data_IF_656399887753
#
_entry.id   IF_656399887753
#
_cell.length_a   1.000
_cell.length_b   1.000
_cell.length_c   1.000
_cell.angle_alpha   90.00
_cell.angle_beta   90.00
_cell.angle_gamma   90.00
#
_symmetry.space_group_name_H-M   'P 1'
#
loop_
_entity.id
_entity.type
_entity.pdbx_description
1 polymer ?
#
# COMPACT_ATOMS: atom_id res chain seq x y z
N UNK A 1 5.21 -14.27 -20.36
CA UNK A 1 5.04 -13.37 -19.25
C UNK A 1 3.76 -13.90 -18.18
N UNK A 2 2.71 -14.30 -18.39
CA UNK A 2 1.76 -15.30 -17.40
C UNK A 2 2.94 -15.95 -16.60
N UNK A 3 3.41 -17.50 -17.65
CA UNK A 3 4.62 -17.97 -16.63
C UNK A 3 4.98 -17.63 -16.04
N UNK A 4 5.91 -16.23 -15.64
CA UNK A 4 6.86 -15.90 -14.73
C UNK A 4 6.02 -15.57 -13.43
N UNK A 5 4.70 -14.93 -13.79
CA UNK A 5 3.80 -14.90 -12.70
C UNK A 5 3.85 -15.98 -11.69
N UNK A 6 3.78 -16.93 -12.21
CA UNK A 6 3.73 -18.38 -11.23
C UNK A 6 4.29 -18.93 -10.94
N UNK A 7 6.17 -18.94 -11.32
CA UNK A 7 7.17 -19.24 -10.59
C UNK A 7 7.98 -17.92 -10.38
N UNK A 8 8.14 -17.79 -9.03
CA UNK A 8 9.04 -16.68 -8.99
C UNK A 8 10.16 -17.08 -8.10
N UNK A 9 11.46 -16.68 -8.99
CA UNK A 9 12.35 -17.34 -7.79
C UNK A 9 12.37 -16.60 -6.50
N UNK A 10 12.96 -17.34 -5.32
CA UNK A 10 12.88 -17.13 -3.83
C UNK A 10 14.44 -17.34 -3.46
N UNK A 11 14.69 -16.09 -2.43
CA UNK A 11 15.51 -16.31 -1.56
C UNK A 11 15.06 -16.79 -0.17
N UNK A 12 16.34 -17.30 0.68
CA UNK A 12 15.60 -17.32 2.23
C UNK A 12 16.44 -16.09 2.72
N UNK A 13 15.19 -15.23 3.60
CA UNK A 13 15.27 -14.10 4.41
C UNK A 13 15.31 -14.64 5.74
N UNK A 14 16.29 -14.10 6.62
CA UNK A 14 15.90 -14.37 8.05
C UNK A 14 15.35 -13.10 8.48
N UNK A 15 13.72 -12.92 9.22
CA UNK A 15 12.94 -11.73 9.68
C UNK A 15 12.82 -11.78 10.98
N UNK A 16 13.82 -10.95 11.57
CA UNK A 16 13.76 -11.08 12.77
C UNK A 16 13.02 -8.98 13.66
N UNK A 17 12.06 -8.84 12.86
CA UNK A 17 11.39 -7.69 13.23
C UNK A 17 10.31 -7.95 14.07
N UNK A 18 9.95 -7.60 15.49
CA UNK A 18 9.05 -7.74 16.49
C UNK A 18 7.60 -7.04 16.20
N UNK A 19 7.58 -6.62 15.28
CA UNK A 19 6.35 -6.27 14.92
C UNK A 19 6.04 -5.13 15.33
N UNK A 20 6.80 -4.40 16.06
CA UNK A 20 6.14 -3.41 16.73
C UNK A 20 5.37 -2.11 16.23
N UNK A 21 4.80 -1.44 16.80
CA UNK A 21 4.84 -0.11 16.58
C UNK A 21 5.70 0.97 17.28
N UNK A 22 5.39 2.22 16.90
CA UNK A 22 6.00 3.19 17.78
C UNK A 22 5.96 3.24 18.83
N UNK A 23 4.74 2.79 19.42
CA UNK A 23 4.29 2.31 21.07
C UNK A 23 4.43 0.93 21.67
N UNK A 24 5.38 0.69 21.44
CA UNK A 24 5.43 -0.70 21.58
C UNK A 24 4.21 -1.96 21.24
N UNK A 25 3.12 -1.41 20.87
CA UNK A 25 2.10 -2.22 20.53
C UNK A 25 2.71 -3.39 19.70
N UNK A 26 2.37 -4.60 19.71
CA UNK A 26 2.40 -5.53 18.60
C UNK A 26 1.25 -5.49 17.17
N UNK A 27 1.99 -5.55 16.42
CA UNK A 27 1.21 -5.16 14.64
C UNK A 27 0.83 -6.77 14.21
N UNK A 28 -0.08 -6.90 13.39
CA UNK A 28 -0.54 -8.47 12.73
C UNK A 28 0.76 -9.20 12.72
N UNK A 29 0.63 -10.29 12.82
CA UNK A 29 1.62 -11.31 12.01
C UNK A 29 1.87 -12.37 11.93
N UNK A 30 0.40 -12.88 11.81
CA UNK A 30 -0.31 -14.56 11.94
C UNK A 30 -1.03 -14.47 10.17
N UNK A 31 -0.70 -16.17 9.57
CA UNK A 31 -1.43 -15.99 8.32
C UNK A 31 -2.95 -16.20 8.24
N UNK A 32 -3.42 -16.11 9.61
CA UNK A 32 -4.35 -16.36 9.35
C UNK A 32 -5.58 -15.40 9.80
N UNK A 33 -4.87 -14.17 10.06
CA UNK A 33 -5.49 -12.57 9.75
C UNK A 33 -5.62 -12.45 8.48
N UNK A 34 -6.79 -12.65 8.61
CA UNK A 34 -7.79 -11.49 7.18
C UNK A 34 -7.19 -9.82 7.46
N UNK A 35 -7.52 -9.36 5.95
CA UNK A 35 -7.13 -8.14 5.31
C UNK A 35 -8.30 -6.98 5.03
N UNK A 36 -9.24 -6.43 5.54
CA UNK A 36 -10.32 -5.48 4.58
C UNK A 36 -9.46 -4.47 4.04
N UNK A 37 -9.98 -3.74 3.07
CA UNK A 37 -9.04 -3.02 2.70
C UNK A 37 -9.82 -1.84 2.54
N UNK A 38 -10.77 -1.62 3.08
CA UNK A 38 -11.57 -0.44 4.13
C UNK A 38 -12.98 -0.62 4.99
N UNK A 39 -13.46 -0.25 5.78
CA UNK A 39 -14.88 -0.71 6.35
C UNK A 39 -16.02 -0.83 5.12
N UNK A 40 -16.36 -2.40 5.42
CA UNK A 40 -17.18 -3.03 4.48
C UNK A 40 -17.14 -3.84 3.62
N UNK A 41 -15.15 -3.38 3.36
CA UNK A 41 -15.02 -4.45 1.93
C UNK A 41 -14.70 -5.54 2.50
N UNK A 42 -14.62 -6.10 1.54
CA UNK A 42 -14.42 -8.18 1.87
C UNK A 42 -13.29 -8.37 2.41
N UNK A 43 -12.60 -9.53 2.87
CA UNK A 43 -11.68 -9.31 3.74
C UNK A 43 -10.59 -10.58 3.15
N UNK A 44 -9.61 -10.29 2.50
CA UNK A 44 -8.42 -11.17 2.40
C UNK A 44 -7.44 -11.97 3.13
N UNK A 45 -7.00 -13.49 2.36
CA UNK A 45 -6.36 -13.87 3.47
C UNK A 45 -4.80 -13.57 2.87
N UNK A 46 -3.92 -14.29 3.48
CA UNK A 46 -2.54 -14.09 2.85
C UNK A 46 -1.45 -12.66 2.67
N UNK A 47 -2.24 -11.66 3.20
CA UNK A 47 -1.55 -10.67 3.09
C UNK A 47 -0.98 -9.95 4.57
N UNK A 48 -1.45 -10.99 5.95
CA UNK A 48 -0.11 -10.85 7.32
C UNK A 48 0.61 -12.24 6.74
N UNK A 49 2.02 -12.29 7.05
CA UNK A 49 2.63 -13.16 6.47
C UNK A 49 3.22 -13.59 8.13
N UNK A 50 3.39 -14.79 8.73
CA UNK A 50 4.08 -15.70 9.35
C UNK A 50 5.67 -15.56 9.51
N UNK A 51 6.15 -15.13 10.84
CA UNK A 51 7.38 -15.13 10.64
C UNK A 51 8.60 -16.10 11.47
N UNK A 52 8.14 -17.26 11.53
CA UNK A 52 9.42 -18.83 11.89
C UNK A 52 10.25 -18.04 12.22
N UNK A 53 11.24 -17.21 11.59
CA UNK A 53 12.31 -16.52 11.31
C UNK A 53 12.77 -16.81 10.44
N UNK A 54 13.15 -17.44 9.70
CA UNK A 54 14.06 -17.86 8.16
C UNK A 54 12.73 -18.02 7.32
N UNK A 55 12.04 -17.25 6.00
CA UNK A 55 11.33 -17.69 5.22
C UNK A 55 12.00 -17.32 4.22
N UNK A 56 11.45 -18.01 3.52
CA UNK A 56 10.65 -17.71 1.48
C UNK A 56 10.51 -16.68 1.02
N UNK A 57 11.40 -15.44 0.29
CA UNK A 57 10.54 -14.31 -0.18
C UNK A 57 10.90 -14.42 -1.16
N UNK A 58 9.94 -13.97 -2.26
CA UNK A 58 10.12 -13.57 -3.83
C UNK A 58 11.56 -13.04 -3.90
N UNK A 59 12.51 -13.01 -4.87
CA UNK A 59 13.32 -11.93 -5.09
C UNK A 59 12.92 -10.66 -6.35
N UNK A 60 11.86 -10.78 -6.46
CA UNK A 60 11.54 -9.72 -7.25
C UNK A 60 10.09 -9.26 -6.83
N UNK A 61 9.45 -8.03 -6.39
CA UNK A 61 7.98 -7.66 -6.12
C UNK A 61 6.90 -8.59 -7.21
N UNK A 62 5.99 -8.53 -6.89
CA UNK A 62 4.85 -8.63 -7.78
C UNK A 62 3.61 -8.34 -7.34
N UNK A 63 2.24 -9.09 -7.56
CA UNK A 63 0.97 -8.71 -7.50
C UNK A 63 0.44 -9.88 -6.36
N UNK A 64 -0.71 -9.43 -5.38
CA UNK A 64 -1.92 -9.73 -4.92
C UNK A 64 -2.81 -10.96 -6.27
N UNK A 65 -2.50 -9.94 -6.97
CA UNK A 65 -4.09 -9.99 -8.38
C UNK A 65 -3.16 -11.72 -9.48
N UNK A 66 -4.40 -12.73 -8.94
CA UNK A 66 -4.32 -13.52 -10.03
C UNK A 66 -4.66 -13.69 -11.50
N UNK A 67 -4.59 -14.60 -11.92
CA UNK A 67 -5.57 -14.64 -13.04
C UNK A 67 -7.16 -15.14 -13.36
N UNK A 68 -7.50 -15.20 -12.22
CA UNK A 68 -8.63 -15.78 -11.86
C UNK A 68 -9.49 -14.49 -11.16
N UNK A 69 -8.99 -13.13 -10.56
CA UNK A 69 -9.07 -12.85 -9.59
C UNK A 69 -9.30 -11.27 -11.09
N UNK A 70 -8.25 -11.45 -12.11
CA UNK A 70 -8.24 -10.30 -12.85
C UNK A 70 -9.55 -10.63 -14.01
N UNK A 71 -9.95 -11.84 -14.84
CA UNK A 71 -10.75 -12.83 -15.13
C UNK A 71 -11.94 -12.78 -14.84
N UNK A 72 -12.22 -12.18 -13.29
CA UNK A 72 -13.72 -12.09 -12.92
C UNK A 72 -14.42 -10.64 -12.90
N UNK A 73 -13.13 -9.58 -13.53
CA UNK A 73 -13.72 -8.06 -13.40
C UNK A 73 -14.46 -8.08 -14.81
N UNK A 74 -15.68 -7.92 -14.60
CA UNK A 74 -16.31 -7.10 -15.63
C UNK A 74 -15.48 -6.16 -16.64
N UNK A 75 -15.28 -6.46 -18.53
CA UNK A 75 -14.57 -5.54 -19.13
C UNK A 75 -15.41 -4.38 -19.23
N UNK A 76 -16.56 -3.82 -18.95
CA UNK A 76 -17.27 -2.77 -18.66
C UNK A 76 -17.20 -2.12 -17.65
N UNK A 77 -16.63 -2.62 -16.57
CA UNK A 77 -16.59 -1.86 -15.21
C UNK A 77 -14.89 -1.31 -15.50
N UNK A 78 -15.49 -0.26 -15.76
CA UNK A 78 -13.94 0.49 -15.45
C UNK A 78 -13.12 1.62 -14.56
N UNK A 79 -13.83 1.08 -13.91
CA UNK A 79 -13.52 1.85 -11.67
C UNK A 79 -12.97 0.43 -11.34
N UNK A 80 -13.92 -0.93 -11.34
CA UNK A 80 -12.72 -1.97 -11.04
C UNK A 80 -11.34 -2.23 -11.60
N UNK A 81 -11.88 -2.30 -13.01
CA UNK A 81 -10.67 -2.05 -13.82
C UNK A 81 -8.93 -1.39 -13.35
N UNK A 82 -9.23 0.16 -13.43
CA UNK A 82 -8.28 0.98 -12.97
C UNK A 82 -7.87 0.88 -11.40
N UNK A 83 -9.00 0.05 -10.21
CA UNK A 83 -8.70 -0.17 -8.93
C UNK A 83 -7.67 -1.02 -9.02
N UNK A 84 -7.73 -2.21 -10.06
CA UNK A 84 -7.11 -3.39 -10.14
C UNK A 84 -5.39 -3.39 -10.78
N UNK A 85 -5.36 -2.19 -11.45
CA UNK A 85 -4.58 -1.68 -12.00
C UNK A 85 -3.27 -1.10 -11.06
N UNK A 86 -4.76 0.15 -9.79
CA UNK A 86 -3.77 0.88 -8.92
C UNK A 86 -3.25 -0.10 -7.87
N UNK A 87 -3.94 -1.17 -7.71
CA UNK A 87 -3.33 -2.42 -6.49
C UNK A 87 -1.82 -3.05 -7.57
N UNK A 88 -2.15 -3.23 -8.53
CA UNK A 88 -1.10 -4.17 -9.12
C UNK A 88 0.25 -3.20 -9.35
N UNK A 89 0.03 -1.85 -9.13
CA UNK A 89 1.33 -0.54 -9.12
C UNK A 89 1.72 -0.59 -7.34
N UNK A 90 0.72 -0.56 -6.79
CA UNK A 90 1.08 -0.53 -5.53
C UNK A 90 1.97 -1.65 -4.67
N UNK A 91 1.62 -2.42 -5.30
CA UNK A 91 2.79 -4.24 -5.07
C UNK A 91 3.65 -4.45 -5.73
N UNK A 92 3.22 -4.35 -6.94
CA UNK A 92 5.27 -4.22 -7.84
C UNK A 92 5.98 -3.81 -7.35
N UNK A 93 5.50 -1.85 -7.79
CA UNK A 93 6.46 -0.96 -7.43
C UNK A 93 6.56 -0.72 -5.80
N UNK A 94 6.09 -1.34 -4.96
CA UNK A 94 6.61 -1.50 -3.66
C UNK A 94 8.08 -0.89 -3.23
N UNK A 95 8.60 0.37 -2.66
CA UNK A 95 9.45 0.71 -2.60
C UNK A 95 10.19 1.33 -3.45
N UNK A 96 9.57 1.65 -4.86
CA UNK A 96 10.05 2.01 -5.63
C UNK A 96 9.96 3.88 -5.80
N UNK A 97 9.48 4.59 -4.92
CA UNK A 97 9.07 6.12 -4.97
C UNK A 97 7.65 6.28 -5.59
N UNK A 98 7.18 5.44 -6.75
CA UNK A 98 5.94 5.43 -7.41
C UNK A 98 4.44 5.63 -6.41
N UNK A 99 4.49 5.58 -6.07
CA UNK A 99 3.32 5.58 -4.79
C UNK A 99 2.93 7.14 -4.56
N UNK A 100 4.31 8.13 -4.57
CA UNK A 100 3.68 9.22 -4.37
C UNK A 100 3.49 10.44 -5.82
N UNK A 101 3.55 9.39 -7.04
CA UNK A 101 3.53 10.02 -8.47
C UNK A 101 1.94 9.30 -8.96
N UNK A 102 1.44 8.24 -8.16
CA UNK A 102 0.34 7.76 -8.64
C UNK A 102 -0.64 8.32 -7.99
N UNK A 103 -0.53 8.80 -6.62
CA UNK A 103 -1.22 9.55 -5.28
C UNK A 103 -1.43 10.89 -5.73
N UNK A 104 -0.37 11.39 -6.97
CA UNK A 104 -0.64 12.96 -7.23
C UNK A 104 0.33 13.18 -6.39
N UNK A 105 1.15 13.26 -5.49
CA UNK A 105 2.12 13.94 -4.97
C UNK A 105 3.22 14.85 -5.68
N UNK A 106 3.57 16.12 -5.56
CA UNK A 106 3.98 16.77 -6.75
C UNK A 106 5.15 17.74 -5.77
N UNK A 107 6.27 17.33 -5.69
CA UNK A 107 7.65 17.74 -5.41
C UNK A 107 7.79 19.36 -5.68
N UNK A 108 8.23 20.34 -5.09
CA UNK A 108 8.35 21.88 -5.56
C UNK A 108 10.07 21.19 -6.85
N UNK A 109 10.26 22.24 -7.76
CA UNK A 109 11.66 22.47 -8.22
C UNK A 109 12.47 23.15 -7.01
N UNK A 110 13.68 22.70 -7.06
CA UNK A 110 15.25 22.97 -6.15
C UNK A 110 14.88 25.06 -6.62
N UNK A 111 14.49 25.25 -5.01
CA UNK A 111 15.01 26.61 -4.34
C UNK A 111 16.34 27.62 -5.96
N UNK A 112 17.62 26.61 -5.70
CA UNK A 112 18.50 27.30 -6.66
C UNK A 112 17.44 27.70 -8.37
N UNK A 113 16.94 26.63 -9.08
CA UNK A 113 16.31 26.61 -10.14
C UNK A 113 15.50 27.72 -10.42
N UNK A 114 14.47 27.92 -9.14
CA UNK A 114 13.80 29.61 -9.16
C UNK A 114 14.39 30.41 -9.03
N UNK A 115 15.73 30.46 -8.42
CA UNK A 115 16.42 32.00 -7.96
C UNK A 115 16.82 32.47 -9.47
N UNK A 116 17.28 30.95 -9.71
CA UNK A 116 18.75 31.15 -10.77
C UNK A 116 17.61 31.18 -12.54
N UNK A 117 16.60 30.69 -12.94
CA UNK A 117 15.48 30.68 -14.17
C UNK A 117 14.63 32.07 -14.20
N UNK A 118 15.15 32.91 -15.00
CA UNK A 118 14.13 34.25 -14.42
C UNK A 118 12.69 33.84 -15.86
N UNK A 119 13.03 32.60 -16.09
CA UNK A 119 11.41 32.00 -16.80
C UNK A 119 10.60 31.22 -15.51
N UNK A 120 10.79 31.37 -14.40
CA UNK A 120 9.73 30.99 -12.91
C UNK A 120 10.38 31.85 -12.04
N UNK A 121 8.61 32.37 -11.26
CA UNK A 121 8.42 32.97 -10.68
C UNK A 121 7.91 32.43 -9.18
N UNK A 122 7.84 32.61 -8.34
CA UNK A 122 7.31 32.15 -7.18
C UNK A 122 6.05 31.98 -6.81
N UNK A 123 4.82 31.23 -6.69
CA UNK A 123 4.22 30.18 -6.60
C UNK A 123 3.49 30.04 -8.61
N UNK A 124 4.91 29.85 -9.34
CA UNK A 124 4.43 29.22 -10.39
C UNK A 124 4.03 27.66 -9.90
N UNK A 125 3.45 26.62 -11.32
CA UNK A 125 2.66 25.37 -10.97
C UNK A 125 3.85 24.45 -10.36
N UNK A 126 5.44 24.82 -10.96
CA UNK A 126 6.22 24.04 -10.58
C UNK A 126 7.15 23.96 -9.10
N UNK A 127 6.91 25.73 -8.60
CA UNK A 127 7.57 25.81 -7.49
C UNK A 127 6.94 25.59 -6.13
N UNK A 128 5.94 25.11 -5.83
CA UNK A 128 4.81 24.83 -4.80
C UNK A 128 4.41 23.28 -4.76
N UNK A 129 4.59 22.89 -3.32
CA UNK A 129 4.51 21.33 -2.87
C UNK A 129 2.87 21.44 -3.70
N UNK A 130 2.42 20.11 -4.30
CA UNK A 130 1.26 19.60 -4.37
C UNK A 130 0.66 18.49 -3.19
N UNK A 131 0.04 18.87 -2.68
CA UNK A 131 -0.30 17.32 -1.71
C UNK A 131 -2.15 16.85 -2.08
N UNK A 132 -2.68 15.70 -3.37
CA UNK A 132 -3.84 16.46 -3.41
C UNK A 132 -4.76 16.15 -1.97
N UNK A 133 -5.63 16.84 -2.25
CA UNK A 133 -6.82 17.17 -0.95
C UNK A 133 -7.41 15.17 -0.48
N UNK A 134 -7.43 14.60 -1.60
CA UNK A 134 -8.36 13.21 -1.21
C UNK A 134 -7.10 12.33 -0.53
N UNK A 135 -6.04 12.74 -0.08
CA UNK A 135 -4.80 12.15 0.75
C UNK A 135 -4.88 12.52 1.64
N UNK A 136 -5.77 11.59 3.17
CA UNK A 136 -5.92 11.94 4.14
C UNK A 136 -5.14 12.13 4.66
N UNK A 137 -5.49 13.36 6.12
CA UNK A 137 -4.31 14.14 6.76
C UNK A 137 -3.66 13.22 7.90
N UNK A 138 -2.48 13.63 8.61
CA UNK A 138 -2.74 13.53 9.98
C UNK A 138 -1.94 11.87 10.17
N UNK A 139 -1.02 11.60 8.89
CA UNK A 139 -0.80 10.19 9.35
C UNK A 139 -1.78 8.94 9.08
N UNK A 140 -3.18 9.61 8.76
CA UNK A 140 -4.21 8.61 8.35
C UNK A 140 -3.97 7.28 7.72
N UNK A 141 -3.08 7.15 6.50
CA UNK A 141 -2.78 6.19 5.42
C UNK A 141 -2.46 5.04 6.14
N UNK A 142 -1.20 5.01 6.56
CA UNK A 142 -1.35 3.81 8.19
C UNK A 142 -2.23 3.46 8.98
N UNK A 143 -3.50 3.89 9.53
CA UNK A 143 -4.23 3.48 10.20
C UNK A 143 -5.09 2.12 10.02
N UNK A 144 -5.17 1.29 10.75
CA UNK A 144 -6.02 0.55 10.53
C UNK A 144 -6.71 -0.37 12.03
N UNK A 145 -7.52 -1.02 12.60
CA UNK A 145 -7.97 -1.57 13.40
C UNK A 145 -8.39 -2.91 13.20
N UNK A 146 -8.34 -3.43 14.52
CA UNK A 146 -8.01 -3.07 15.87
C UNK A 146 -6.82 -2.95 15.52
N UNK A 147 -5.77 -2.19 16.28
CA UNK A 147 -4.31 -1.52 16.26
C UNK A 147 -3.39 -2.80 16.54
N UNK A 148 -3.52 -3.63 17.28
CA UNK A 148 -3.19 -5.08 17.49
C UNK A 148 -4.15 -5.96 17.38
N UNK A 149 -4.30 -6.84 17.00
CA UNK A 149 -5.63 -8.03 16.94
C UNK A 149 -5.44 -9.10 18.31
N UNK A 150 -4.49 -8.82 18.98
CA UNK A 150 -4.16 -9.58 20.02
C UNK A 150 -4.77 -9.56 21.55
N UNK A 151 -4.82 -10.43 22.47
CA UNK A 151 -5.07 -10.15 23.96
C UNK A 151 -4.29 -8.39 24.79
N UNK A 152 -4.61 -7.76 25.12
CA UNK A 152 -4.49 -6.90 25.39
C UNK A 152 -2.93 -7.24 26.33
N UNK A 153 -1.99 -6.45 26.77
CA UNK A 153 -0.90 -6.76 27.38
C UNK A 153 0.22 -7.69 26.56
N UNK A 154 0.00 -8.74 25.63
CA UNK A 154 0.69 -9.21 24.56
C UNK A 154 1.67 -8.47 24.39
N UNK A 155 3.38 -8.96 24.64
CA UNK A 155 4.69 -8.53 24.53
C UNK A 155 4.80 -8.95 23.08
N UNK A 156 5.64 -8.41 22.51
CA UNK A 156 6.59 -8.79 21.06
C UNK A 156 7.09 -9.65 21.16
N UNK A 157 7.70 -10.29 22.35
CA UNK A 157 8.60 -11.78 22.27
C UNK A 157 7.36 -13.09 22.98
N UNK A 158 5.88 -12.81 23.01
CA UNK A 158 5.25 -14.18 23.12
C UNK A 158 4.50 -14.52 22.15
N UNK A 159 5.63 -15.55 21.86
CA UNK A 159 5.65 -15.65 20.01
C UNK A 159 4.57 -16.94 20.02
N UNK A 160 3.81 -17.13 20.92
CA UNK A 160 2.60 -18.40 20.55
C UNK A 160 1.12 -17.91 21.10
N UNK A 161 1.26 -17.02 20.88
CA UNK A 161 -0.38 -16.07 21.28
C UNK A 161 -1.12 -15.99 19.93
N UNK A 162 -2.39 -16.45 20.15
CA UNK A 162 -3.08 -16.81 19.19
C UNK A 162 -3.97 -14.97 19.05
N UNK A 163 -4.75 -14.26 17.82
CA UNK A 163 -5.57 -13.51 17.49
C UNK A 163 -6.81 -13.64 18.03
N UNK A 164 -7.36 -12.22 19.24
CA UNK A 164 -8.80 -12.44 19.72
C UNK A 164 -9.44 -12.05 18.09
N UNK A 165 -8.73 -11.36 17.17
CA UNK A 165 -9.54 -10.92 15.89
C UNK A 165 -8.85 -11.34 15.19
N UNK A 166 -9.47 -12.09 14.04
CA UNK A 166 -9.20 -12.89 12.89
C UNK A 166 -9.03 -11.41 11.62
N UNK A 167 -9.77 -10.55 11.47
CA UNK A 167 -9.71 -9.49 10.83
C UNK A 167 -9.37 -8.09 11.20
N UNK A 168 -8.31 -7.22 10.27
CA UNK A 168 -7.91 -5.79 10.30
C UNK A 168 -8.81 -5.55 9.14
N UNK A 169 -9.49 -4.17 9.53
CA UNK A 169 -9.71 -3.17 8.58
C UNK A 169 -8.74 -1.81 8.33
N UNK A 170 -8.27 -1.84 7.54
CA UNK A 170 -7.62 -0.80 6.63
C UNK A 170 -8.71 0.40 6.65
N UNK A 171 -8.08 1.86 7.79
CA UNK A 171 -8.74 3.00 7.32
C UNK A 171 -9.59 3.69 6.08
N UNK A 172 -8.25 3.54 5.33
CA UNK A 172 -8.47 4.24 3.46
C UNK A 172 -8.13 3.19 2.70
N UNK A 173 -9.05 2.96 1.62
CA UNK A 173 -8.90 2.20 0.40
C UNK A 173 -7.99 3.42 -0.48
N UNK A 174 -7.06 3.70 -0.43
CA UNK A 174 -6.21 4.57 -1.25
C UNK A 174 -6.29 4.39 -3.13
N UNK A 175 -6.44 3.10 -3.30
CA UNK A 175 -6.51 2.66 -4.47
C UNK A 175 -7.93 2.72 -5.36
N UNK A 176 -9.50 2.76 -4.30
CA UNK A 176 -10.46 2.76 -4.10
C UNK A 176 -10.51 4.57 -4.76
N UNK A 177 -9.69 5.52 -3.33
CA UNK A 177 -9.65 6.68 -3.88
C UNK A 177 -9.52 7.20 -4.87
N UNK A 178 -8.24 6.77 -5.45
CA UNK A 178 -7.39 7.10 -6.89
C UNK A 178 -8.62 6.81 -8.10
N UNK A 179 -9.49 5.92 -7.67
CA UNK A 179 -9.81 5.99 -8.79
C UNK A 179 -11.57 7.02 -9.02
N UNK A 180 -11.81 7.04 -7.99
CA UNK A 180 -12.76 8.31 -7.81
C UNK A 180 -12.60 9.20 -8.16
N UNK A 181 -11.10 9.68 -7.95
CA UNK A 181 -10.38 11.11 -7.86
C UNK A 181 -9.04 10.81 -9.63
N UNK A 182 -9.68 10.25 -10.80
CA UNK A 182 -8.99 9.74 -11.77
C UNK A 182 -8.63 10.77 -12.82
N UNK A 183 -9.92 11.74 -12.80
CA UNK A 183 -9.74 13.65 -13.29
C UNK A 183 -8.68 14.09 -12.54
N UNK A 184 -8.35 14.04 -11.54
CA UNK A 184 -7.31 15.15 -10.80
C UNK A 184 -5.43 14.44 -11.12
N UNK A 185 -5.34 13.79 -11.50
CA UNK A 185 -4.08 12.83 -12.38
C UNK A 185 -4.07 13.60 -13.65
N UNK A 186 -3.29 14.63 -14.27
CA UNK A 186 -3.18 14.61 -15.26
C UNK A 186 -2.11 13.76 -16.14
N UNK A 187 -3.19 12.32 -16.47
CA UNK A 187 -2.08 11.40 -17.14
C UNK A 187 -1.51 11.93 -18.86
N UNK A 188 -2.25 12.88 -18.88
CA UNK A 188 -2.18 13.47 -20.26
C UNK A 188 -2.60 15.23 -20.33
N UNK A 189 -1.63 15.78 -20.49
CA UNK A 189 -2.79 17.37 -20.29
C UNK A 189 -3.82 17.75 -21.90
N UNK A 190 -4.18 18.20 -21.55
CA UNK A 190 -5.53 18.99 -22.17
C UNK A 190 -4.89 20.05 -22.86
#
# INVERSE_FOLDING_TARGET
ALDAALVRGTTEFFDDDPRVDATFVIRPRDAEILVAAAPGAGARAGLVRERPGTVPVPTVSGTSLDPDSVGAIPVTDEDALLHALYLARQEILFLEGRRMADLGIRLPVMLREIETNPGIEPGDFATEVVVPSHIPAAGQLDVYSPISPYPPGTAAEDVDVEPDVLTVVIAHDMNAVLVVNRSVLPLFGS
#
